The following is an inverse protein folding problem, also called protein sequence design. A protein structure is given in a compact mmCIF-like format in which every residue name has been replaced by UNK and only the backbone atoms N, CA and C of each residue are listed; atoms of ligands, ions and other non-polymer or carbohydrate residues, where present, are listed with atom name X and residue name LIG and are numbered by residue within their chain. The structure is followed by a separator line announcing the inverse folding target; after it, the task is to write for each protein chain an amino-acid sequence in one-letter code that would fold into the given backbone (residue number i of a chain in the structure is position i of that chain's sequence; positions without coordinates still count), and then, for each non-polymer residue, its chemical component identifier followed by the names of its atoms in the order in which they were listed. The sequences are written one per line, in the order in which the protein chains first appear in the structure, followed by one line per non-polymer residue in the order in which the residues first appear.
data_IF_676076283808
#
_entry.id   IF_676076283808
#
_cell.length_a   1.000
_cell.length_b   1.000
_cell.length_c   1.000
_cell.angle_alpha   90.00
_cell.angle_beta   90.00
_cell.angle_gamma   90.00
#
_symmetry.space_group_name_H-M   'P 1'
#
loop_
_entity.id
_entity.type
_entity.pdbx_description
1 polymer ?
#
# COMPACT_ATOMS: atom_id res chain seq x y z
N UNK A 1 4.62 1.82 22.30
CA UNK A 1 3.53 2.58 21.65
C UNK A 1 2.26 1.21 21.85
N UNK A 2 1.76 1.80 22.98
CA UNK A 2 0.55 1.50 23.09
C UNK A 2 -0.54 2.34 23.76
N UNK A 3 -0.73 2.99 22.63
CA UNK A 3 -1.32 4.34 22.83
C UNK A 3 -2.73 4.46 22.85
N UNK A 4 -4.13 3.74 22.24
CA UNK A 4 -5.03 3.83 22.04
C UNK A 4 -6.01 3.10 22.69
N UNK A 5 -5.43 1.73 22.31
CA UNK A 5 -6.44 0.29 23.20
C UNK A 5 -6.23 0.91 25.02
N UNK A 6 -5.20 0.62 25.55
CA UNK A 6 -4.82 1.53 27.11
C UNK A 6 -5.45 2.43 27.26
N UNK A 7 -5.52 3.67 26.71
CA UNK A 7 -6.04 4.81 27.32
C UNK A 7 -7.62 5.29 26.46
N UNK A 8 -7.99 4.59 25.79
CA UNK A 8 -9.57 3.93 25.80
C UNK A 8 -10.17 2.62 27.11
N UNK A 9 -9.15 2.09 27.53
CA UNK A 9 -9.44 1.17 28.12
C UNK A 9 -10.32 -0.31 27.26
N UNK A 10 -9.33 -0.87 25.95
CA UNK A 10 -10.30 -1.60 25.36
C UNK A 10 -9.97 -2.99 25.08
N UNK A 11 -10.20 -3.73 24.31
CA UNK A 11 -9.44 -5.23 24.37
C UNK A 11 -8.61 -4.79 23.26
N UNK A 12 -9.00 -4.34 22.19
CA UNK A 12 -8.50 -4.15 21.02
C UNK A 12 -8.90 -2.79 20.34
N UNK A 13 -7.87 -2.43 19.31
CA UNK A 13 -7.49 -1.42 18.34
C UNK A 13 -6.77 -1.75 17.20
N UNK A 14 -7.56 -1.14 15.89
CA UNK A 14 -6.98 -0.70 14.91
C UNK A 14 -7.05 -0.15 13.52
N UNK A 15 -5.73 0.44 12.68
CA UNK A 15 -6.32 1.22 11.95
C UNK A 15 -6.32 0.45 10.68
N UNK A 16 -7.81 0.78 9.57
CA UNK A 16 -8.25 0.05 8.12
C UNK A 16 -7.53 1.10 7.79
N UNK A 17 -6.85 0.75 6.33
CA UNK A 17 -6.58 2.14 5.57
C UNK A 17 -7.27 1.99 4.55
N UNK A 18 -8.06 2.88 4.15
CA UNK A 18 -8.47 3.17 2.48
C UNK A 18 -7.38 3.14 1.28
N UNK A 19 -7.98 1.80 0.66
CA UNK A 19 -7.07 1.60 -0.68
C UNK A 19 -7.58 2.25 -1.82
N UNK A 20 -7.50 3.58 -2.22
CA UNK A 20 -8.23 4.05 -3.33
C UNK A 20 -8.69 3.34 -4.32
N UNK A 21 -7.81 2.71 -5.14
CA UNK A 21 -7.87 1.74 -6.24
C UNK A 21 -9.21 0.95 -5.99
N UNK A 22 -9.27 0.02 -4.93
CA UNK A 22 -10.71 -0.45 -4.59
C UNK A 22 -11.99 0.12 -3.82
N UNK A 23 -11.48 0.96 -3.07
CA UNK A 23 -12.47 1.76 -2.37
C UNK A 23 -12.57 0.53 -0.99
N UNK A 24 -11.77 -0.34 -0.99
CA UNK A 24 -11.75 -0.82 0.53
C UNK A 24 -11.07 -0.37 1.65
N UNK A 25 -11.09 -1.22 2.86
CA UNK A 25 -10.16 -0.80 4.02
C UNK A 25 -9.46 -2.28 4.48
N UNK A 26 -8.11 -1.96 4.30
CA UNK A 26 -7.47 -3.11 4.71
C UNK A 26 -6.64 -2.75 6.09
N UNK A 27 -6.79 -3.86 7.16
CA UNK A 27 -6.26 -3.64 8.06
C UNK A 27 -4.73 -3.82 8.48
N UNK A 28 -3.78 -2.33 8.14
CA UNK A 28 -2.80 -2.02 8.67
C UNK A 28 -1.72 -2.50 10.01
N UNK A 29 -2.44 -2.00 10.50
CA UNK A 29 -2.33 -2.25 12.49
C UNK A 29 -3.93 -2.46 12.81
N UNK A 30 -3.21 -3.67 13.94
CA UNK A 30 -4.19 -4.49 15.00
C UNK A 30 -3.25 -4.40 15.94
N UNK A 31 -3.88 -3.94 17.42
CA UNK A 31 -3.08 -3.87 18.68
C UNK A 31 -4.71 -5.19 19.06
N UNK A 32 -4.01 -6.04 19.87
CA UNK A 32 -4.77 -7.22 20.49
C UNK A 32 -4.88 -8.56 20.42
N UNK A 33 -5.16 -9.67 21.13
CA UNK A 33 -5.16 -10.75 20.77
C UNK A 33 -4.79 -11.48 19.75
N UNK A 34 -5.26 -11.09 18.63
CA UNK A 34 -5.66 -11.74 17.59
C UNK A 34 -4.67 -10.78 16.29
N UNK A 35 -3.90 -9.75 16.97
CA UNK A 35 -3.25 -8.67 16.16
C UNK A 35 -2.62 -8.99 14.65
N UNK A 36 -1.86 -9.90 14.50
CA UNK A 36 -0.34 -10.47 14.12
C UNK A 36 -1.48 -11.32 12.38
N UNK A 37 -2.60 -11.43 13.08
CA UNK A 37 -3.41 -12.47 12.26
C UNK A 37 -4.27 -11.95 11.34
N UNK A 38 -4.80 -10.63 11.32
CA UNK A 38 -5.97 -10.01 10.74
C UNK A 38 -5.26 -8.95 10.28
N UNK A 39 -4.25 -8.81 10.73
CA UNK A 39 -3.10 -7.82 9.17
C UNK A 39 -3.35 -8.05 7.99
N UNK A 40 -3.96 -7.14 7.03
CA UNK A 40 -3.84 -7.17 5.63
C UNK A 40 -5.26 -7.80 4.82
N UNK A 41 -5.94 -8.03 5.71
CA UNK A 41 -7.63 -8.68 5.76
C UNK A 41 -8.20 -7.34 5.26
N UNK A 42 -9.23 -7.62 4.33
CA UNK A 42 -10.15 -6.76 3.92
C UNK A 42 -10.91 -6.22 4.14
N UNK A 43 -11.94 -5.33 4.24
CA UNK A 43 -13.64 -5.28 4.57
C UNK A 43 -13.55 -4.30 3.26
N UNK A 44 -14.60 -5.02 2.42
CA UNK A 44 -14.98 -4.17 1.03
C UNK A 44 -15.71 -3.37 1.58
N UNK A 45 -15.78 -2.40 0.40
CA UNK A 45 -16.52 -1.17 0.38
C UNK A 45 -17.94 -1.00 1.05
N UNK A 46 -18.44 -0.07 2.05
CA UNK A 46 -19.43 0.22 2.07
C UNK A 46 -19.87 -1.10 2.90
N UNK A 47 -19.05 -1.64 3.35
CA UNK A 47 -19.36 -3.08 4.55
C UNK A 47 -19.12 -2.86 5.75
N UNK A 48 -20.07 -2.95 6.90
CA UNK A 48 -19.29 -2.94 8.27
C UNK A 48 -19.16 -1.75 9.01
N UNK A 49 -19.35 -1.71 9.77
CA UNK A 49 -18.90 -0.26 11.06
C UNK A 49 -18.12 0.44 10.22
N UNK A 50 -17.33 -0.07 9.71
CA UNK A 50 -15.95 0.70 9.10
C UNK A 50 -16.06 1.34 7.77
N UNK A 51 -16.76 0.52 7.12
CA UNK A 51 -16.96 0.83 5.66
C UNK A 51 -17.83 2.05 5.43
N UNK A 52 -19.29 2.03 6.20
CA UNK A 52 -19.82 3.11 6.42
C UNK A 52 -19.26 4.70 7.48
N UNK A 53 -18.36 4.33 8.02
CA UNK A 53 -17.23 5.23 8.68
C UNK A 53 -16.83 5.93 7.92
N UNK A 54 -16.00 5.22 6.58
CA UNK A 54 -15.03 5.84 5.76
C UNK A 54 -16.32 6.44 4.63
N UNK A 55 -17.52 6.14 4.77
CA UNK A 55 -18.50 6.65 3.37
C UNK A 55 -18.70 7.77 4.25
N UNK A 56 -19.11 8.15 5.08
CA UNK A 56 -19.84 9.49 5.76
C UNK A 56 -18.78 10.21 6.24
N UNK A 57 -17.84 9.54 6.83
CA UNK A 57 -16.87 11.04 7.42
C UNK A 57 -17.48 10.84 8.71
N UNK A 58 -18.04 10.20 9.59
CA UNK A 58 -18.99 10.41 10.39
C UNK A 58 -18.75 9.60 11.71
N UNK A 59 -17.88 9.37 12.83
CA UNK A 59 -18.07 8.47 13.83
C UNK A 59 -19.09 7.28 13.94
N UNK A 60 -18.89 6.71 14.62
CA UNK A 60 -20.13 5.78 15.31
C UNK A 60 -19.46 5.00 16.52
N UNK A 61 -20.65 4.86 17.09
CA UNK A 61 -20.55 4.11 18.48
C UNK A 61 -21.59 3.12 18.18
N UNK A 62 -21.16 1.96 18.58
CA UNK A 62 -22.33 0.34 18.53
C UNK A 62 -22.06 -0.28 19.40
N UNK A 63 -23.26 -0.15 20.40
CA UNK A 63 -23.27 -0.49 21.92
C UNK A 63 -23.56 -2.19 21.89
N UNK A 64 -23.68 -2.77 20.30
CA UNK A 64 -24.30 -4.57 20.27
C UNK A 64 -23.82 -4.56 18.99
N UNK A 65 -22.31 -4.92 19.09
CA UNK A 65 -22.14 -5.00 17.65
C UNK A 65 -22.61 -6.44 16.57
N UNK A 66 -23.21 -7.25 17.22
CA UNK A 66 -24.19 -8.65 16.85
C UNK A 66 -25.67 -8.50 16.79
N UNK A 67 -26.03 -7.14 17.18
CA UNK A 67 -27.35 -7.10 16.46
C UNK A 67 -27.56 -6.05 15.35
N UNK A 68 -26.41 -4.89 15.61
CA UNK A 68 -26.10 -4.22 14.40
C UNK A 68 -26.42 -4.67 12.49
N UNK A 69 -27.08 -4.07 12.37
CA UNK A 69 -27.42 -4.46 10.85
C UNK A 69 -26.53 -4.17 9.74
N UNK A 70 -25.09 -3.37 10.04
CA UNK A 70 -24.59 -2.95 9.58
C UNK A 70 -23.26 -3.87 9.76
N UNK A 71 -23.28 -4.86 10.72
CA UNK A 71 -22.23 -5.61 11.34
C UNK A 71 -21.76 -6.09 10.01
N UNK A 72 -20.56 -6.83 9.92
CA UNK A 72 -19.79 -7.24 9.17
C UNK A 72 -18.87 -8.39 9.82
N UNK A 73 -19.61 -9.47 10.81
CA UNK A 73 -19.22 -10.42 11.02
C UNK A 73 -18.10 -11.57 10.32
N UNK A 74 -17.47 -11.12 9.18
CA UNK A 74 -16.52 -12.04 8.81
C UNK A 74 -15.43 -12.39 9.06
N UNK A 75 -14.58 -11.27 9.42
CA UNK A 75 -13.13 -11.47 10.58
C UNK A 75 -13.35 -12.04 11.49
N UNK A 76 -14.34 -11.91 12.56
CA UNK A 76 -14.85 -12.32 13.70
C UNK A 76 -15.10 -14.21 13.51
N UNK A 77 -15.58 -14.26 12.42
CA UNK A 77 -15.78 -15.72 12.13
C UNK A 77 -14.30 -16.39 11.46
N UNK A 78 -13.80 -16.17 11.03
CA UNK A 78 -12.52 -16.59 10.47
C UNK A 78 -11.81 -16.66 11.26
N UNK A 79 -11.37 -15.75 12.45
CA UNK A 79 -10.23 -15.74 13.84
C UNK A 79 -10.80 -16.28 15.11
N UNK A 80 -12.17 -16.41 14.81
CA UNK A 80 -12.69 -16.60 16.55
C UNK A 80 -12.57 -15.72 17.56
N UNK A 81 -12.82 -14.65 16.53
CA UNK A 81 -12.63 -12.90 17.59
C UNK A 81 -14.68 -12.59 18.11
N UNK A 82 -14.67 -11.97 19.38
CA UNK A 82 -15.99 -11.86 19.58
C UNK A 82 -16.35 -10.33 19.78
N UNK A 83 -16.68 -9.37 19.07
CA UNK A 83 -16.67 -8.42 19.17
C UNK A 83 -18.21 -7.93 19.46
N UNK A 84 -18.11 -6.88 20.49
CA UNK A 84 -19.06 -6.85 21.31
C UNK A 84 -19.70 -5.47 21.35
N UNK A 85 -18.80 -4.43 21.41
CA UNK A 85 -19.21 -3.18 21.40
C UNK A 85 -17.90 -2.25 20.54
N UNK A 86 -18.21 -1.14 19.81
CA UNK A 86 -17.04 -0.83 18.43
C UNK A 86 -17.24 0.90 18.87
N UNK A 87 -16.59 1.62 18.82
CA UNK A 87 -16.11 3.04 18.71
C UNK A 87 -15.22 2.90 17.26
N UNK A 88 -15.46 3.26 16.20
CA UNK A 88 -14.98 3.98 14.74
C UNK A 88 -15.14 5.09 14.55
N UNK A 89 -13.98 5.55 13.74
CA UNK A 89 -13.66 6.85 13.96
C UNK A 89 -12.79 7.13 12.38
N UNK A 90 -13.40 8.30 11.98
CA UNK A 90 -12.48 8.22 10.27
C UNK A 90 -11.17 9.36 10.59
N UNK A 91 -10.46 8.73 9.64
CA UNK A 91 -8.61 9.34 10.13
C UNK A 91 -8.77 10.29 8.52
N UNK A 92 -8.57 11.68 8.36
CA UNK A 92 -8.39 12.19 7.73
C UNK A 92 -7.41 13.25 7.56
N UNK A 93 -7.10 13.49 6.92
CA UNK A 93 -6.08 14.66 6.61
C UNK A 93 -6.07 15.60 5.02
N UNK A 94 -6.66 16.69 5.15
CA UNK A 94 -6.86 17.80 4.06
C UNK A 94 -7.58 17.47 3.34
N UNK A 95 -9.14 16.74 4.34
CA UNK A 95 -10.20 16.75 3.70
C UNK A 95 -10.78 15.47 3.09
N UNK A 96 -9.42 14.50 2.76
CA UNK A 96 -8.99 13.24 2.45
C UNK A 96 -9.50 12.12 3.25
N UNK A 97 -9.93 11.13 3.20
CA UNK A 97 -9.81 10.06 3.98
C UNK A 97 -8.74 9.41 3.47
N UNK A 98 -8.09 8.45 5.26
CA UNK A 98 -6.50 7.90 5.06
C UNK A 98 -7.12 6.40 5.16
N UNK A 99 -8.32 6.60 6.12
CA UNK A 99 -8.76 5.47 6.33
C UNK A 99 -9.37 5.50 7.73
N UNK A 100 -9.62 4.34 8.66
CA UNK A 100 -10.43 4.31 10.05
C UNK A 100 -9.84 3.72 11.05
N UNK A 101 -9.81 4.29 12.39
CA UNK A 101 -9.59 3.99 13.67
C UNK A 101 -11.03 3.34 14.15
N UNK A 102 -10.58 1.91 14.49
CA UNK A 102 -11.80 1.35 15.32
C UNK A 102 -11.38 0.23 16.13
N UNK A 103 -11.67 0.82 17.39
CA UNK A 103 -11.54 0.05 18.84
C UNK A 103 -12.69 -0.78 19.21
N UNK A 104 -12.44 -1.60 19.64
CA UNK A 104 -13.52 -2.67 20.15
C UNK A 104 -13.33 -3.38 21.60
N UNK A 105 -14.40 -4.01 21.98
CA UNK A 105 -14.79 -4.42 23.33
C UNK A 105 -13.94 -3.19 24.52
N UNK A 106 -14.90 -2.51 24.98
CA UNK A 106 -14.48 -2.09 26.45
C UNK A 106 -14.55 -2.66 27.43
N UNK A 107 -13.54 -2.55 28.18
CA UNK A 107 -13.15 -2.99 29.67
C UNK A 107 -13.63 -2.64 30.96
N UNK A 108 -14.69 -2.95 31.70
CA UNK A 108 -15.47 -2.40 32.75
C UNK A 108 -16.35 -1.47 32.79
N UNK A 109 -16.78 -1.33 31.34
CA UNK A 109 -17.95 -0.23 30.86
C UNK A 109 -18.77 -0.95 29.47
N UNK A 110 -20.15 -0.70 29.56
CA UNK A 110 -21.18 -1.47 28.23
C UNK A 110 -21.00 -1.04 27.10
N UNK A 111 -20.79 0.91 27.21
CA UNK A 111 -21.01 2.14 26.15
C UNK A 111 -19.22 2.80 26.06
N UNK A 112 -19.26 3.30 24.74
CA UNK A 112 -18.14 4.08 24.86
C UNK A 112 -19.03 5.57 24.69
N UNK A 113 -18.40 6.29 25.81
CA UNK A 113 -18.76 7.94 25.83
C UNK A 113 -18.43 8.88 25.32
N UNK A 114 -18.68 10.54 25.37
CA UNK A 114 -18.11 11.34 24.72
C UNK A 114 -16.64 11.77 24.85
N UNK A 115 -16.61 11.32 26.07
CA UNK A 115 -15.07 11.61 26.05
C UNK A 115 -14.04 10.49 25.24
N UNK A 116 -14.74 9.61 25.02
CA UNK A 116 -13.88 8.48 24.41
C UNK A 116 -14.22 9.07 22.99
N UNK A 117 -14.93 9.22 22.33
CA UNK A 117 -14.93 9.66 21.22
C UNK A 117 -14.13 10.77 20.72
N UNK A 118 -13.21 11.84 21.69
CA UNK A 118 -12.57 13.26 21.49
C UNK A 118 -11.21 12.29 21.62
N UNK A 119 -11.18 11.60 22.45
CA UNK A 119 -9.57 11.19 22.56
C UNK A 119 -9.79 9.85 21.10
N UNK A 120 -10.66 8.99 20.90
CA UNK A 120 -10.25 8.66 19.42
C UNK A 120 -10.18 9.76 18.43
N UNK A 121 -10.77 10.54 17.98
CA UNK A 121 -10.63 11.25 17.27
C UNK A 121 -9.28 11.96 17.20
N UNK A 122 -8.93 12.65 18.20
CA UNK A 122 -7.54 13.17 18.47
C UNK A 122 -6.28 12.31 17.42
N UNK A 123 -6.75 10.91 18.43
CA UNK A 123 -5.32 9.76 18.42
C UNK A 123 -5.51 9.41 16.68
N UNK A 124 -6.86 9.62 16.46
CA UNK A 124 -6.88 9.13 14.50
C UNK A 124 -6.68 10.20 13.92
N UNK A 125 -6.55 11.42 14.06
CA UNK A 125 -6.00 12.11 13.14
C UNK A 125 -4.48 12.96 13.24
N UNK A 126 -3.66 12.46 14.21
CA UNK A 126 -2.49 12.04 14.68
C UNK A 126 -2.13 10.70 13.87
N UNK A 127 -2.45 9.78 14.12
CA UNK A 127 -2.40 8.56 12.76
C UNK A 127 -2.25 8.95 11.48
N UNK A 128 -3.72 9.87 10.82
CA UNK A 128 -3.86 10.22 9.99
C UNK A 128 -2.91 10.75 9.47
N UNK A 129 -2.27 11.90 9.96
CA UNK A 129 -1.23 12.77 9.63
C UNK A 129 0.36 11.82 9.27
N UNK A 130 0.68 11.22 10.02
CA UNK A 130 1.83 10.30 10.30
C UNK A 130 2.00 9.16 9.05
N UNK A 131 0.85 8.97 8.72
CA UNK A 131 0.40 7.33 7.76
C UNK A 131 0.44 8.82 6.35
N UNK A 132 -0.08 9.29 6.13
CA UNK A 132 0.04 10.25 5.13
C UNK A 132 1.02 11.13 4.74
N UNK A 133 2.21 11.09 5.78
CA UNK A 133 3.28 11.70 5.69
C UNK A 133 4.48 10.41 4.92
N UNK A 134 4.21 9.76 5.45
CA UNK A 134 4.82 8.35 5.02
C UNK A 134 4.39 7.62 3.71
N UNK A 135 2.95 7.97 3.09
CA UNK A 135 2.78 7.65 2.08
C UNK A 135 3.52 8.53 1.10
N UNK A 136 3.66 9.74 1.31
CA UNK A 136 3.86 11.11 0.55
C UNK A 136 5.71 10.87 0.24
N UNK A 137 6.24 10.53 1.48
CA UNK A 137 7.50 10.23 1.13
C UNK A 137 7.86 8.95 0.61
N UNK A 138 7.07 7.91 0.82
CA UNK A 138 7.62 6.43 0.12
C UNK A 138 7.22 7.17 -1.19
N UNK A 139 6.19 7.43 -2.23
CA UNK A 139 5.87 7.87 -3.41
C UNK A 139 6.69 9.09 -3.74
N UNK A 140 7.15 10.10 -3.36
CA UNK A 140 8.68 10.60 -3.36
C UNK A 140 9.61 10.11 -3.83
N UNK A 141 10.14 8.99 -3.00
CA UNK A 141 11.38 8.16 -3.15
C UNK A 141 10.89 7.70 -4.31
N UNK A 142 10.09 6.52 -4.83
CA UNK A 142 9.84 5.52 -5.43
C UNK A 142 9.85 7.14 -7.38
N UNK A 143 9.37 8.11 -7.30
CA UNK A 143 9.56 9.24 -7.56
C UNK A 143 10.78 9.32 -8.70
N UNK A 144 12.05 9.23 -7.03
CA UNK A 144 13.04 9.64 -7.24
C UNK A 144 13.75 8.77 -8.34
N UNK A 145 13.38 7.32 -7.55
CA UNK A 145 14.65 6.12 -8.26
C UNK A 145 13.66 5.97 -10.01
N UNK A 146 12.21 6.22 -10.07
CA UNK A 146 11.87 6.65 -11.81
C UNK A 146 12.94 7.57 -12.15
N UNK A 147 13.00 8.74 -11.97
CA UNK A 147 13.67 9.93 -12.79
C UNK A 147 15.07 9.32 -12.70
N UNK A 148 15.70 9.16 -11.74
CA UNK A 148 16.98 8.35 -11.67
C UNK A 148 17.53 7.40 -12.97
N UNK A 149 16.56 6.37 -12.97
CA UNK A 149 16.78 5.72 -14.14
C UNK A 149 16.47 6.13 -15.40
N UNK A 150 15.48 7.06 -15.37
CA UNK A 150 15.45 7.60 -16.77
C UNK A 150 16.96 8.65 -17.24
N UNK A 151 16.86 9.61 -16.22
CA UNK A 151 17.88 10.00 -16.82
C UNK A 151 19.29 9.19 -16.92
N UNK A 152 19.62 8.43 -16.08
CA UNK A 152 21.07 7.64 -16.88
C UNK A 152 20.86 6.43 -17.68
N UNK A 153 19.68 6.29 -18.96
CA UNK A 153 19.23 5.62 -19.79
C UNK A 153 19.02 7.27 -20.83
N UNK A 154 19.02 8.09 -20.24
CA UNK A 154 19.20 9.23 -21.40
C UNK A 154 20.58 10.12 -21.75
N UNK A 155 21.30 9.88 -20.58
CA UNK A 155 22.86 10.18 -20.41
C UNK A 155 23.81 9.21 -21.18
N UNK A 156 23.09 7.75 -20.97
CA UNK A 156 23.69 6.54 -22.01
C UNK A 156 23.33 6.84 -23.62
N UNK A 157 22.20 7.10 -23.41
CA UNK A 157 21.98 7.91 -24.97
C UNK A 157 23.06 8.72 -25.75
N UNK A 158 23.06 9.75 -25.00
CA UNK A 158 23.82 11.14 -24.98
C UNK A 158 24.73 11.06 -25.55
N UNK A 159 25.95 9.84 -24.65
CA UNK A 159 27.09 9.71 -24.07
C UNK A 159 27.45 8.53 -25.61
N UNK A 160 26.35 7.90 -25.95
CA UNK A 160 26.61 7.36 -27.06
C UNK A 160 27.47 7.73 -28.18
N UNK A 161 28.24 7.79 -29.20
CA UNK A 161 29.31 8.19 -30.19
C UNK A 161 28.05 8.35 -31.43
N UNK A 162 28.17 9.15 -32.48
CA UNK A 162 27.17 8.96 -33.50
C UNK A 162 27.52 8.03 -34.57
N UNK A 163 28.50 7.39 -33.96
CA UNK A 163 29.02 6.33 -35.18
C UNK A 163 29.03 4.99 -34.21
N UNK A 164 28.39 4.81 -32.73
CA UNK A 164 28.95 4.02 -32.16
C UNK A 164 27.30 3.57 -31.56
N UNK A 165 26.84 2.12 -31.83
CA UNK A 165 25.49 2.21 -31.27
C UNK A 165 24.60 2.55 -30.08
N UNK A 166 23.59 3.62 -30.31
CA UNK A 166 23.11 3.81 -28.62
C UNK A 166 22.93 3.03 -27.80
N UNK A 167 22.30 1.63 -28.54
CA UNK A 167 21.83 -0.11 -28.15
C UNK A 167 23.10 -0.54 -27.39
N UNK A 168 23.96 -0.59 -27.46
CA UNK A 168 25.70 -0.77 -26.41
C UNK A 168 25.33 -0.22 -25.75
N UNK A 169 25.23 1.39 -25.63
CA UNK A 169 25.43 2.41 -24.39
C UNK A 169 24.50 2.02 -23.09
N UNK A 170 22.92 1.97 -23.76
CA UNK A 170 21.70 1.13 -22.78
C UNK A 170 22.12 0.18 -21.91
N UNK A 171 22.32 -0.98 -22.82
CA UNK A 171 22.50 -2.27 -22.50
C UNK A 171 23.64 -2.38 -20.91
N UNK A 172 24.57 -1.45 -21.45
CA UNK A 172 25.70 -1.48 -20.53
C UNK A 172 25.24 -0.85 -19.08
N UNK A 173 24.64 0.69 -19.64
CA UNK A 173 24.11 1.04 -18.83
C UNK A 173 23.11 0.59 -17.31
N UNK A 174 22.29 0.03 -18.19
CA UNK A 174 21.02 -0.83 -17.80
C UNK A 174 21.84 -2.08 -16.73
N UNK A 175 22.78 -3.00 -17.17
CA UNK A 175 23.47 -4.31 -16.71
C UNK A 175 24.33 -3.61 -15.28
N UNK A 176 24.70 -2.22 -15.34
CA UNK A 176 25.53 -1.76 -14.16
C UNK A 176 24.39 -1.26 -13.20
N UNK A 177 23.56 -0.66 -13.65
CA UNK A 177 22.64 0.12 -12.50
C UNK A 177 21.58 -0.80 -11.79
N UNK A 178 21.34 -2.20 -12.74
CA UNK A 178 20.41 -3.27 -12.12
C UNK A 178 21.01 -4.37 -11.56
N UNK A 179 22.50 -4.43 -11.60
CA UNK A 179 23.07 -5.33 -11.35
C UNK A 179 23.42 -6.86 -11.76
N UNK A 180 22.56 -6.85 -13.18
CA UNK A 180 22.30 -7.98 -13.83
C UNK A 180 23.41 -8.95 -14.52
N UNK A 181 24.00 -9.76 -14.71
CA UNK A 181 24.75 -10.60 -15.67
C UNK A 181 24.55 -10.18 -16.62
N UNK A 182 23.47 -10.22 -17.37
CA UNK A 182 23.17 -10.07 -18.58
C UNK A 182 22.30 -9.35 -19.10
N UNK A 183 22.27 -8.15 -20.00
CA UNK A 183 21.11 -7.82 -20.73
C UNK A 183 21.31 -7.58 -21.96
N UNK A 184 20.17 -7.62 -22.86
CA UNK A 184 19.98 -7.62 -24.52
C UNK A 184 18.49 -6.93 -24.53
N UNK A 185 18.63 -5.77 -25.93
CA UNK A 185 17.49 -5.54 -26.35
C UNK A 185 17.12 -5.84 -27.71
N UNK A 186 16.00 -6.19 -28.15
CA UNK A 186 15.82 -6.88 -28.95
C UNK A 186 14.49 -5.66 -29.94
N UNK A 187 15.27 -4.93 -30.63
CA UNK A 187 14.46 -4.48 -31.96
C UNK A 187 13.95 -5.36 -33.38
N UNK A 188 12.76 -4.57 -33.09
CA UNK A 188 11.81 -5.10 -34.58
C UNK A 188 12.01 -4.11 -35.64
N UNK A 189 12.29 -5.06 -36.46
CA UNK A 189 12.40 -4.72 -38.08
C UNK A 189 11.36 -4.84 -39.20
N UNK A 190 10.87 -3.84 -38.97
CA UNK A 190 9.48 -3.70 -40.04
C UNK A 190 9.50 -4.17 -41.80
N UNK A 191 10.55 -3.88 -41.52
CA UNK A 191 10.94 -4.58 -43.68
C UNK A 191 11.41 -5.55 -43.60
N UNK A 192 11.99 -6.25 -42.53
CA UNK A 192 12.10 -7.97 -42.51
C UNK A 192 11.39 -8.60 -42.00
N UNK A 193 10.36 -7.93 -40.77
CA UNK A 193 9.71 -9.10 -40.75
C UNK A 193 9.62 -10.18 -39.08
N UNK A 194 10.52 -9.41 -38.31
CA UNK A 194 11.78 -10.27 -37.60
C UNK A 194 12.10 -9.40 -36.48
N UNK A 195 12.62 -10.11 -34.91
CA UNK A 195 13.27 -9.63 -34.07
C UNK A 195 14.95 -9.70 -34.38
N UNK A 196 15.78 -8.64 -34.79
CA UNK A 196 16.73 -8.50 -34.40
C UNK A 196 17.56 -8.09 -32.87
N UNK A 197 17.82 -9.65 -32.38
CA UNK A 197 18.64 -9.54 -31.50
C UNK A 197 20.19 -8.81 -30.97
N UNK A 198 20.10 -7.66 -30.44
CA UNK A 198 21.37 -6.85 -29.84
C UNK A 198 21.66 -7.27 -29.09
N UNK A 199 22.60 -8.74 -29.27
CA UNK A 199 23.73 -8.90 -27.54
C UNK A 199 24.88 -8.02 -27.09
N UNK A 200 24.61 -7.24 -26.26
CA UNK A 200 25.41 -6.53 -25.58
C UNK A 200 26.52 -6.59 -24.48
N UNK A 201 25.85 -6.82 -23.08
CA UNK A 201 26.35 -6.57 -22.03
C UNK A 201 26.19 -8.35 -21.41
N UNK A 202 27.65 -9.05 -20.95
CA UNK A 202 27.71 -10.17 -20.65
C UNK A 202 27.45 -11.00 -21.73
N UNK A 203 27.53 -11.09 -23.10
CA UNK A 203 27.48 -11.87 -24.18
C UNK A 203 28.52 -12.30 -24.26
N UNK A 204 29.35 -13.44 -24.85
CA UNK A 204 30.50 -13.94 -25.42
C UNK A 204 30.59 -13.07 -27.15
N UNK A 205 31.74 -12.44 -27.70
CA UNK A 205 31.53 -11.61 -29.32
C UNK A 205 31.01 -12.92 -30.27
N UNK A 206 30.82 -14.20 -29.96
CA UNK A 206 30.42 -15.12 -31.03
C UNK A 206 29.00 -15.15 -31.57
N UNK A 207 27.85 -14.81 -29.79
CA UNK A 207 26.68 -14.38 -29.71
C UNK A 207 26.01 -13.00 -30.56
N UNK A 208 27.26 -12.49 -31.02
CA UNK A 208 26.68 -11.37 -31.75
C UNK A 208 26.29 -11.24 -33.43
N UNK A 209 26.31 -12.32 -33.81
CA UNK A 209 25.52 -12.71 -34.94
C UNK A 209 24.51 -13.34 -35.20
N UNK A 210 23.52 -12.79 -35.48
CA UNK A 210 22.04 -13.10 -36.12
C UNK A 210 21.36 -14.56 -35.20
N UNK A 211 20.95 -14.18 -33.94
CA UNK A 211 19.57 -15.42 -33.13
C UNK A 211 18.44 -14.60 -34.50
N UNK A 212 17.98 -15.46 -35.36
CA UNK A 212 16.46 -15.58 -35.76
C UNK A 212 15.80 -16.33 -34.87
N UNK A 213 14.98 -15.86 -34.38
CA UNK A 213 14.01 -16.49 -33.41
C UNK A 213 12.54 -16.90 -34.40
N UNK A 214 12.13 -17.82 -34.33
CA UNK A 214 10.79 -18.32 -35.14
C UNK A 214 9.91 -17.31 -34.95
#
# INVERSE_FOLDING_TARGET
MDTARDLLESEGCSLLLHDTPTGDLVFDVVIGEKGDIIRGERVPRGRGIAGMVAETCEHAVIDDAQQDRRWYGNIDKKYEFHTRNILCVPMIVQDELVGVLEIVNSIGRERYGDGDIEQAKYLAGQAAVAINTRRLHDDLTNRIVEITALYEVAQSISLANPDENVIDAICRSLAGSIRVRKASILLFDEEKIGFALNPHAGFPRRSRREAKYP
#
